data_IF_012682463694
#
_entry.id   IF_012682463694
#
_cell.length_a   1.000
_cell.length_b   1.000
_cell.length_c   1.000
_cell.angle_alpha   90.00
_cell.angle_beta   90.00
_cell.angle_gamma   90.00
#
_symmetry.space_group_name_H-M   'P 1'
#
loop_
_entity.id
_entity.type
_entity.pdbx_description
1 polymer ?
#
# COMPACT_ATOMS: atom_id res chain seq x y z
N UNK A 1 -8.59 9.34 -17.04
CA UNK A 1 -7.46 9.45 -17.33
C UNK A 1 -6.00 9.66 -16.17
N UNK A 2 -5.03 9.33 -15.99
CA UNK A 2 -3.82 9.37 -14.79
C UNK A 2 -3.78 10.66 -14.85
N UNK A 3 -3.95 10.91 -13.15
CA UNK A 3 -3.51 12.63 -12.94
C UNK A 3 -1.92 12.87 -12.98
N UNK A 4 -1.43 14.16 -13.81
CA UNK A 4 -0.16 14.27 -13.26
C UNK A 4 0.04 14.78 -12.07
N UNK A 5 1.66 14.26 -11.99
CA UNK A 5 2.54 14.78 -11.13
C UNK A 5 1.45 16.53 -10.08
N UNK A 6 1.18 17.21 -11.09
CA UNK A 6 1.17 18.76 -11.04
C UNK A 6 -0.23 18.84 -9.88
N UNK A 7 -1.31 17.79 -10.59
CA UNK A 7 -2.52 17.88 -9.73
C UNK A 7 -2.17 16.66 -8.22
N UNK A 8 -1.37 15.74 -7.93
CA UNK A 8 -1.37 15.30 -7.10
C UNK A 8 -0.34 16.57 -6.33
N UNK A 9 0.75 17.02 -5.92
CA UNK A 9 1.46 18.24 -5.44
C UNK A 9 1.08 18.85 -4.69
N UNK A 10 -0.02 19.40 -5.08
CA UNK A 10 -0.73 20.47 -4.09
C UNK A 10 -1.78 19.64 -3.01
N UNK A 11 -2.44 18.50 -3.29
CA UNK A 11 -2.96 17.33 -2.17
C UNK A 11 -1.42 17.17 -1.16
N UNK A 12 -0.81 16.11 -1.92
CA UNK A 12 0.21 15.76 -1.12
C UNK A 12 0.84 16.80 -0.19
N UNK A 13 1.16 18.19 -0.50
CA UNK A 13 1.27 19.05 0.42
C UNK A 13 0.87 19.46 1.63
N UNK A 14 -0.49 19.46 1.45
CA UNK A 14 -1.94 19.62 2.27
C UNK A 14 -1.33 18.52 3.20
N UNK A 15 -2.28 17.22 2.67
CA UNK A 15 -2.10 16.30 3.73
C UNK A 15 -0.56 15.57 3.90
N UNK A 16 0.29 16.27 3.48
CA UNK A 16 1.92 15.84 3.79
C UNK A 16 1.77 14.40 3.35
N UNK A 17 1.76 14.37 2.21
CA UNK A 17 2.32 12.85 1.64
C UNK A 17 3.50 12.83 0.56
N UNK A 18 4.60 12.00 1.12
CA UNK A 18 5.74 11.95 0.94
C UNK A 18 5.71 10.92 -0.25
N UNK A 19 5.43 10.01 -0.21
CA UNK A 19 5.18 9.32 -1.60
C UNK A 19 3.90 8.70 -2.08
N UNK A 20 3.35 8.82 -3.20
CA UNK A 20 1.95 8.30 -4.02
C UNK A 20 2.57 7.29 -5.02
N UNK A 21 2.22 6.48 -4.95
CA UNK A 21 2.39 4.74 -5.65
C UNK A 21 0.60 4.65 -6.19
N UNK A 22 0.89 4.50 -7.76
CA UNK A 22 0.04 3.44 -7.90
C UNK A 22 0.53 1.68 -8.01
N UNK A 23 -0.29 0.79 -7.81
CA UNK A 23 -0.04 -0.36 -7.66
C UNK A 23 -0.99 -1.67 -7.63
N UNK A 24 -1.06 -2.96 -7.73
CA UNK A 24 -2.31 -3.51 -8.33
C UNK A 24 -2.52 -3.57 -10.15
N UNK A 25 -3.48 -4.64 -10.14
CA UNK A 25 -4.07 -4.71 -11.21
C UNK A 25 -4.08 -3.61 -12.59
N UNK A 26 -4.23 -1.80 -11.99
CA UNK A 26 -4.16 -1.31 -12.88
C UNK A 26 -3.00 -1.08 -13.61
N UNK A 27 -1.71 -1.62 -12.69
CA UNK A 27 -0.33 -1.24 -13.42
C UNK A 27 0.06 -2.36 -14.60
N UNK A 28 -0.59 -3.64 -14.26
CA UNK A 28 -0.39 -4.73 -15.22
C UNK A 28 -1.11 -5.24 -16.26
N UNK A 29 -1.36 -4.14 -16.98
CA UNK A 29 -2.03 -3.52 -18.69
C UNK A 29 -3.28 -4.39 -18.73
N UNK A 30 -4.63 -4.63 -17.75
CA UNK A 30 -5.74 -4.42 -18.18
C UNK A 30 -6.62 -3.31 -18.03
N UNK A 31 -6.21 -2.01 -18.95
CA UNK A 31 -7.10 -0.39 -18.40
C UNK A 31 -8.91 -1.45 -19.31
N UNK A 32 -9.30 -2.03 -18.13
CA UNK A 32 -10.65 -1.77 -18.23
C UNK A 32 -11.55 -0.01 -17.90
N UNK A 33 -11.93 0.34 -18.07
CA UNK A 33 -12.56 1.69 -17.82
C UNK A 33 -12.65 1.86 -17.12
N UNK A 34 -13.73 0.74 -16.35
CA UNK A 34 -14.12 0.75 -14.71
C UNK A 34 -13.80 -0.37 -13.68
N UNK A 35 -12.20 -0.42 -13.96
CA UNK A 35 -11.46 -1.03 -13.11
C UNK A 35 -10.63 0.56 -12.13
N UNK A 36 -11.21 -0.37 -10.49
CA UNK A 36 -10.97 0.71 -9.25
C UNK A 36 -9.44 0.97 -9.09
N UNK A 37 -8.65 2.27 -9.04
CA UNK A 37 -7.43 2.81 -9.04
C UNK A 37 -6.85 2.02 -7.29
N UNK A 38 -6.13 1.23 -7.20
CA UNK A 38 -5.37 1.04 -6.44
C UNK A 38 -4.23 1.92 -5.86
N UNK A 39 -4.31 2.84 -5.16
CA UNK A 39 -3.10 3.98 -4.57
C UNK A 39 -2.72 3.56 -3.12
N UNK A 40 -1.46 3.80 -3.42
CA UNK A 40 -0.62 3.59 -1.85
C UNK A 40 0.27 4.87 -1.42
N UNK A 41 -0.27 5.66 -0.44
CA UNK A 41 0.31 6.94 0.12
C UNK A 41 1.24 6.89 1.38
N UNK A 42 2.49 7.34 1.54
CA UNK A 42 3.36 7.78 2.60
C UNK A 42 2.74 8.86 3.00
N UNK A 43 2.54 8.76 4.41
CA UNK A 43 2.06 10.05 4.91
C UNK A 43 3.58 10.57 5.86
N UNK A 44 3.83 11.73 6.11
CA UNK A 44 4.45 12.15 7.18
C UNK A 44 4.41 11.62 8.11
N UNK A 45 2.82 11.54 8.66
CA UNK A 45 2.00 11.88 9.97
C UNK A 45 0.71 11.41 9.13
N UNK A 46 0.62 10.27 9.99
CA UNK A 46 -1.05 9.57 9.81
C UNK A 46 -1.89 10.41 10.21
N UNK A 47 -2.90 10.33 9.72
CA UNK A 47 -4.09 10.88 10.45
C UNK A 47 -4.22 10.69 11.66
N UNK A 48 -4.40 11.31 12.81
CA UNK A 48 -5.14 10.61 14.21
C UNK A 48 -6.50 11.17 14.06
N UNK A 49 -7.40 11.89 13.24
CA UNK A 49 -8.80 11.91 12.89
C UNK A 49 -9.34 10.89 12.06
N UNK A 50 -10.55 10.33 12.27
CA UNK A 50 -11.32 9.46 10.79
C UNK A 50 -11.70 11.09 9.50
N UNK A 51 -11.97 12.31 10.18
CA UNK A 51 -12.30 13.44 9.12
C UNK A 51 -11.15 13.51 8.46
N UNK A 52 -9.65 13.87 9.20
CA UNK A 52 -8.42 13.65 8.10
C UNK A 52 -8.29 13.48 7.54
N UNK A 53 -8.76 11.65 7.57
CA UNK A 53 -8.37 10.10 6.79
C UNK A 53 -9.66 10.62 5.53
N UNK A 54 -10.87 10.87 6.06
CA UNK A 54 -11.81 11.04 5.34
C UNK A 54 -11.73 12.22 3.83
N UNK A 55 -11.10 13.01 4.42
CA UNK A 55 -10.64 14.60 3.64
C UNK A 55 -9.20 14.11 2.92
N UNK A 56 -8.34 13.69 2.83
CA UNK A 56 -7.47 12.82 2.04
C UNK A 56 -8.09 11.85 1.20
N UNK A 57 -8.59 10.63 1.13
CA UNK A 57 -9.83 9.98 0.39
C UNK A 57 -10.45 10.98 -0.17
N UNK A 58 -10.89 11.77 -0.13
CA UNK A 58 -12.04 12.46 -0.56
C UNK A 58 -11.08 13.83 -1.99
N UNK A 59 -10.10 14.09 -0.97
CA UNK A 59 -9.07 14.81 -2.43
C UNK A 59 -8.61 13.84 -3.26
N UNK A 60 -8.45 12.96 -3.45
CA UNK A 60 -7.59 11.69 -4.28
C UNK A 60 -9.03 11.64 -4.91
N UNK A 61 -9.88 10.76 -4.19
CA UNK A 61 -11.27 10.38 -5.49
C UNK A 61 -11.15 11.49 -6.08
N UNK A 62 -11.61 12.95 -6.16
CA UNK A 62 -11.73 13.96 -6.76
C UNK A 62 -10.77 14.28 -7.99
N UNK A 63 -9.14 13.54 -7.98
CA UNK A 63 -8.44 13.02 -8.72
C UNK A 63 -8.44 12.30 -9.94
N UNK A 64 -9.37 11.32 -9.49
CA UNK A 64 -9.83 9.98 -9.97
C UNK A 64 -11.07 10.02 -10.15
N UNK A 65 -11.97 11.14 -10.91
CA UNK A 65 -13.55 11.42 -10.73
C UNK A 65 -14.04 10.17 -11.46
N UNK A 66 -13.41 9.34 -12.15
CA UNK A 66 -13.45 8.84 -12.81
C UNK A 66 -13.62 7.27 -12.66
N UNK A 67 -13.10 7.49 -11.61
CA UNK A 67 -13.36 5.41 -10.90
C UNK A 67 -13.09 5.61 -9.60
N UNK A 68 -13.27 4.46 -8.93
CA UNK A 68 -13.10 4.41 -6.81
C UNK A 68 -11.62 4.11 -7.07
N UNK A 69 -10.97 5.01 -5.95
CA UNK A 69 -10.00 5.02 -5.58
C UNK A 69 -9.88 4.11 -4.46
N UNK A 70 -8.91 3.22 -4.14
CA UNK A 70 -8.99 2.91 -3.05
C UNK A 70 -7.35 2.71 -2.42
N UNK A 71 -7.20 3.57 -1.40
CA UNK A 71 -6.31 3.67 -0.67
C UNK A 71 -5.29 3.36 0.45
N UNK A 72 -4.63 2.53 0.13
CA UNK A 72 -3.63 1.92 1.31
C UNK A 72 -2.96 2.77 1.93
N UNK A 73 -2.94 3.10 3.35
CA UNK A 73 -1.91 3.91 3.73
C UNK A 73 -0.69 3.11 4.26
N UNK A 74 1.16 3.57 3.89
CA UNK A 74 1.89 2.89 3.68
C UNK A 74 2.37 2.45 5.30
N UNK A 75 2.45 3.47 5.66
CA UNK A 75 2.51 4.36 7.64
C UNK A 75 1.87 2.68 8.34
N UNK A 76 0.72 1.76 7.90
CA UNK A 76 0.22 1.06 8.68
C UNK A 76 -0.06 -0.12 8.05
N UNK A 77 0.25 -0.26 6.91
CA UNK A 77 0.44 -1.44 6.19
C UNK A 77 0.84 -3.08 7.10
N UNK A 78 0.68 -3.81 6.68
CA UNK A 78 0.81 -5.58 6.93
C UNK A 78 2.27 -5.35 6.02
N UNK A 79 2.93 -5.71 6.69
CA UNK A 79 4.46 -6.66 6.17
C UNK A 79 4.06 -6.97 4.75
N UNK A 80 3.02 -8.51 4.32
CA UNK A 80 2.48 -8.98 3.46
C UNK A 80 2.20 -8.02 2.32
N UNK A 81 1.09 -7.52 2.94
CA UNK A 81 0.70 -5.88 2.01
C UNK A 81 1.37 -5.05 1.20
N UNK A 82 2.42 -4.67 2.33
CA UNK A 82 4.16 -3.54 1.64
C UNK A 82 4.58 -4.55 0.49
N UNK A 83 4.96 -5.31 0.86
CA UNK A 83 5.78 -6.46 -0.15
C UNK A 83 4.68 -6.49 -1.52
N UNK A 84 3.40 -6.63 -1.37
CA UNK A 84 2.46 -6.59 -2.75
C UNK A 84 2.41 -5.72 -3.39
N UNK A 85 2.37 -4.19 -2.68
CA UNK A 85 2.41 -3.02 -3.57
C UNK A 85 3.85 -2.72 -3.98
N UNK A 86 4.73 -3.35 -3.62
CA UNK A 86 6.06 -2.97 -3.41
C UNK A 86 6.90 -4.18 -4.97
N UNK A 87 6.27 -4.87 -5.10
CA UNK A 87 6.33 -5.63 -6.64
C UNK A 87 6.28 -4.63 -7.78
N UNK A 88 5.55 -4.11 -7.86
CA UNK A 88 5.22 -3.46 -9.21
C UNK A 88 4.50 -1.99 -9.15
N UNK A 89 5.32 -1.07 -8.40
CA UNK A 89 4.28 0.00 -7.91
C UNK A 89 4.93 1.23 -9.00
N UNK A 90 3.91 2.09 -9.11
CA UNK A 90 4.11 3.15 -10.38
C UNK A 90 4.18 4.31 -9.64
N UNK A 91 5.33 5.10 -9.75
CA UNK A 91 5.95 6.14 -8.88
C UNK A 91 4.79 7.34 -9.55
N UNK A 92 3.54 8.10 -8.47
CA UNK A 92 2.84 9.40 -9.06
C UNK A 92 3.49 10.36 -8.41
N UNK A 93 4.01 10.14 -7.32
CA UNK A 93 4.48 11.49 -6.59
C UNK A 93 5.59 10.91 -5.46
N UNK A 94 6.56 11.87 -5.26
CA UNK A 94 7.70 11.87 -4.28
C UNK A 94 9.14 11.27 -4.97
N UNK A 95 10.04 10.74 -4.21
CA UNK A 95 10.96 10.88 -4.68
C UNK A 95 11.68 9.55 -5.06
N UNK A 96 12.16 8.84 -6.05
CA UNK A 96 12.97 7.44 -6.35
C UNK A 96 13.48 7.20 -4.98
N UNK A 97 14.17 8.42 -3.86
CA UNK A 97 14.87 7.77 -3.19
C UNK A 97 14.19 7.16 -1.72
N UNK A 98 12.95 7.76 -1.71
CA UNK A 98 11.95 7.69 -0.59
C UNK A 98 10.91 6.12 -1.11
N UNK A 99 10.90 6.05 -2.17
CA UNK A 99 10.41 4.99 -3.22
C UNK A 99 11.45 3.45 -2.86
N UNK A 100 12.59 3.54 -2.83
CA UNK A 100 13.47 2.69 -2.02
C UNK A 100 13.81 2.61 -1.18
N UNK A 101 13.80 3.36 -0.46
CA UNK A 101 13.36 3.68 1.11
C UNK A 101 12.48 2.53 1.36
N UNK A 102 11.57 2.64 1.22
CA UNK A 102 9.89 1.96 1.74
C UNK A 102 10.31 0.61 0.97
N UNK A 103 10.63 0.32 0.31
CA UNK A 103 11.20 -0.49 -0.70
C UNK A 103 12.05 -1.44 0.01
N UNK A 104 13.40 -1.52 0.27
CA UNK A 104 14.04 -1.46 1.53
C UNK A 104 13.62 -2.15 2.89
N UNK A 105 12.51 -0.91 3.54
CA UNK A 105 12.22 -1.04 4.96
C UNK A 105 10.68 -2.46 4.87
N UNK A 106 10.02 -2.59 3.53
CA UNK A 106 8.89 -3.88 3.40
C UNK A 106 9.79 -4.90 3.38
N UNK A 107 10.86 -5.13 2.60
CA UNK A 107 11.74 -6.14 2.60
C UNK A 107 11.98 -6.69 4.14
N UNK A 108 12.75 -5.72 4.31
CA UNK A 108 13.19 -6.36 5.98
C UNK A 108 12.06 -6.65 7.04
N UNK A 109 10.70 -6.03 7.08
CA UNK A 109 9.74 -6.31 8.00
C UNK A 109 8.99 -7.77 7.19
N UNK A 110 9.29 -7.89 5.92
CA UNK A 110 8.78 -9.28 5.08
C UNK A 110 9.29 -10.25 5.97
N UNK A 111 10.70 -9.92 5.83
CA UNK A 111 11.45 -11.34 6.04
C UNK A 111 11.65 -11.31 7.45
N UNK A 112 11.67 -10.88 8.98
CA UNK A 112 10.96 -10.57 10.23
C UNK A 112 10.02 -11.28 10.23
N UNK A 113 8.97 -10.74 10.05
CA UNK A 113 7.70 -11.89 9.51
C UNK A 113 7.45 -13.05 9.40
N UNK A 114 7.99 -13.10 8.15
CA UNK A 114 8.55 -14.89 7.61
C UNK A 114 9.06 -16.08 8.86
N UNK A 115 10.11 -15.19 9.70
CA UNK A 115 10.49 -16.36 10.46
C UNK A 115 9.69 -16.37 11.21
N UNK A 116 8.82 -15.80 11.55
CA UNK A 116 7.26 -15.83 12.81
C UNK A 116 6.45 -16.80 12.20
N UNK A 117 6.22 -16.48 10.92
CA UNK A 117 5.22 -17.70 10.40
C UNK A 117 5.69 -19.41 9.94
N UNK A 118 7.44 -18.97 9.60
CA UNK A 118 7.83 -20.58 10.06
C UNK A 118 7.89 -21.00 11.18
N UNK A 119 7.64 -20.44 12.12
CA UNK A 119 7.41 -21.03 13.57
C UNK A 119 5.90 -21.65 13.47
N UNK A 120 5.14 -20.69 13.48
CA UNK A 120 3.64 -21.26 14.12
C UNK A 120 3.69 -22.33 12.44
N UNK A 121 3.85 -22.47 11.88
CA UNK A 121 4.07 -23.61 10.73
C UNK A 121 4.36 -24.96 10.88
N UNK A 122 5.20 -24.25 12.00
CA UNK A 122 6.02 -25.68 12.72
C UNK A 122 5.40 -26.61 14.44
N UNK A 123 4.64 -25.22 14.52
CA UNK A 123 3.60 -25.32 15.87
C UNK A 123 2.46 -26.26 15.33
N UNK A 124 2.20 -25.86 14.52
CA UNK A 124 0.90 -26.15 13.86
C UNK A 124 1.18 -27.70 13.46
N UNK A 125 1.67 -28.21 12.64
CA UNK A 125 2.83 -29.69 12.05
C UNK A 125 2.58 -30.14 13.57
N UNK A 126 3.27 -29.86 14.37
CA UNK A 126 3.09 -30.45 15.35
C UNK A 126 2.24 -31.10 16.49
N UNK A 127 1.20 -29.88 15.80
CA UNK A 127 -0.11 -30.01 16.71
C UNK A 127 -0.93 -31.35 15.73
N UNK A 128 -0.57 -31.10 14.63
CA UNK A 128 -1.55 -32.06 13.35
C UNK A 128 -1.32 -33.55 14.22
N UNK A 129 0.08 -33.74 14.23
CA UNK A 129 0.69 -35.30 14.44
C UNK A 129 0.09 -35.61 15.57
N UNK A 130 -0.11 -34.83 16.80
CA UNK A 130 -0.63 -35.18 18.23
C UNK A 130 -1.98 -35.53 18.37
N UNK A 131 -2.71 -35.48 17.48
CA UNK A 131 -4.20 -35.59 17.09
C UNK A 131 -4.51 -36.69 16.03
N UNK A 132 -3.90 -37.81 15.09
CA UNK A 132 -4.00 -38.60 14.95
C UNK A 132 -4.63 -39.77 15.81
N UNK A 133 -5.76 -40.21 15.61
CA UNK A 133 -6.46 -41.31 16.50
C UNK A 133 -5.57 -42.00 16.29
N UNK A 134 -5.41 -43.07 16.84
CA UNK A 134 -5.01 -44.93 16.30
C UNK A 134 -6.08 -45.76 16.08
#
# INVERSE_FOLDING_TARGET
MIPGVEQIAPIAKRHGIILCLQFGSSVTGKVHERSDVDLAVLLERVPRSLQAHADLLRDLQRLFSDREVDLAILNRADPLFLRKIMEAPRLLYGSPRELQRIKIYAFKRYQDHRRYLDMERRYVEGSLESRAPR
#
